data_IF_749431971453
#
_entry.id   IF_749431971453
#
_cell.length_a   1.000
_cell.length_b   1.000
_cell.length_c   1.000
_cell.angle_alpha   90.00
_cell.angle_beta   90.00
_cell.angle_gamma   90.00
#
_symmetry.space_group_name_H-M   'P 1'
#
loop_
_entity.id
_entity.type
_entity.pdbx_description
1 polymer ?
#
# COMPACT_ATOMS: atom_id res chain seq x y z
N UNK A 1 17.20 12.11 9.39
CA UNK A 1 16.36 12.97 10.13
C UNK A 1 14.86 11.77 10.18
N UNK A 2 13.54 11.92 10.85
CA UNK A 2 13.17 10.70 10.98
C UNK A 2 11.50 11.20 11.01
N UNK A 3 11.96 12.32 9.66
CA UNK A 3 10.86 12.86 9.15
C UNK A 3 9.31 12.30 8.29
N UNK A 4 9.82 11.50 7.62
CA UNK A 4 9.00 10.55 6.38
C UNK A 4 9.18 8.90 6.15
N UNK A 5 8.96 8.31 7.06
CA UNK A 5 8.89 6.81 7.34
C UNK A 5 7.81 6.61 5.86
N UNK A 6 8.01 6.27 4.92
CA UNK A 6 7.10 6.18 3.66
C UNK A 6 7.34 4.46 3.92
N UNK A 7 8.35 3.91 3.85
CA UNK A 7 8.52 2.60 3.89
C UNK A 7 7.44 1.58 4.69
N UNK A 8 7.40 2.02 6.17
CA UNK A 8 6.90 0.73 6.90
C UNK A 8 5.42 1.38 6.89
N UNK A 9 4.80 2.27 5.65
CA UNK A 9 3.76 2.59 5.88
C UNK A 9 3.09 1.93 4.71
N UNK A 10 3.75 1.79 3.30
CA UNK A 10 3.70 0.82 2.81
C UNK A 10 3.96 -0.61 2.86
N UNK A 11 5.17 -1.01 3.78
CA UNK A 11 5.00 -2.39 4.07
C UNK A 11 3.91 -2.70 4.71
N UNK A 12 3.09 -1.58 6.06
CA UNK A 12 1.76 -2.02 6.68
C UNK A 12 0.85 -2.00 5.49
N UNK A 13 0.53 -1.11 4.23
CA UNK A 13 -0.51 -1.39 3.88
C UNK A 13 -0.40 -2.43 2.89
N UNK A 14 0.96 -2.73 2.04
CA UNK A 14 0.79 -4.14 1.66
C UNK A 14 0.57 -5.60 2.26
N UNK A 15 0.80 -5.41 3.83
CA UNK A 15 0.49 -6.49 4.53
C UNK A 15 -1.05 -6.86 4.90
N UNK A 16 -1.66 -5.19 5.09
CA UNK A 16 -3.15 -5.25 4.72
C UNK A 16 -3.69 -6.35 4.13
N UNK A 17 -3.51 -5.57 2.77
CA UNK A 17 -4.43 -6.15 1.48
C UNK A 17 -3.67 -7.92 1.57
N UNK A 18 -2.82 -8.44 1.77
CA UNK A 18 -2.75 -9.95 1.95
C UNK A 18 -3.41 -10.11 2.80
N UNK A 19 -4.14 -9.75 3.89
CA UNK A 19 -4.47 -9.73 5.15
C UNK A 19 -6.41 -9.97 4.70
N UNK A 20 -6.48 -8.85 4.14
CA UNK A 20 -7.59 -8.66 3.33
C UNK A 20 -8.38 -9.87 2.49
N UNK A 21 -7.00 -10.37 1.58
CA UNK A 21 -7.25 -11.41 0.86
C UNK A 21 -7.69 -12.86 1.76
N UNK A 22 -7.06 -13.10 2.71
CA UNK A 22 -6.64 -14.54 3.29
C UNK A 22 -8.28 -14.53 4.13
N UNK A 23 -8.69 -12.76 4.73
CA UNK A 23 -9.94 -13.08 5.55
C UNK A 23 -11.62 -12.88 4.49
N UNK A 24 -11.45 -12.44 3.29
CA UNK A 24 -12.33 -13.01 2.55
C UNK A 24 -12.03 -14.36 1.84
N UNK A 25 -11.16 -14.91 1.59
CA UNK A 25 -11.33 -16.61 1.33
C UNK A 25 -11.99 -17.40 2.41
N UNK A 26 -11.76 -17.02 3.95
CA UNK A 26 -12.29 -17.93 5.08
C UNK A 26 -14.25 -17.10 4.67
N UNK A 27 -14.29 -15.42 5.22
CA UNK A 27 -15.55 -15.82 4.57
C UNK A 27 -16.49 -16.24 3.95
N UNK A 28 -15.90 -16.58 2.60
CA UNK A 28 -16.85 -17.73 1.03
C UNK A 28 -16.52 -18.87 1.63
N UNK A 29 -16.26 -19.44 2.45
CA UNK A 29 -16.66 -20.85 3.23
C UNK A 29 -17.67 -20.92 3.84
N UNK A 30 -18.48 -19.86 4.56
CA UNK A 30 -20.04 -19.45 4.72
C UNK A 30 -20.40 -18.25 4.14
N UNK A 31 -20.15 -17.66 3.31
CA UNK A 31 -20.57 -16.74 2.58
C UNK A 31 -20.60 -16.22 1.08
N UNK A 32 -21.10 -17.52 0.53
CA UNK A 32 -21.43 -17.38 -0.82
C UNK A 32 -22.18 -17.61 -1.96
N UNK A 33 -23.35 -16.54 -1.41
CA UNK A 33 -24.67 -16.31 -2.28
C UNK A 33 -24.15 -15.06 -3.67
N UNK A 34 -25.16 -14.68 -4.30
CA UNK A 34 -25.21 -13.79 -4.78
C UNK A 34 -24.85 -12.23 -4.29
N UNK A 35 -24.99 -12.09 -2.90
CA UNK A 35 -24.69 -10.81 -2.05
C UNK A 35 -23.52 -10.80 -1.80
N UNK A 36 -22.54 -11.78 -1.17
CA UNK A 36 -21.11 -12.16 -1.29
C UNK A 36 -20.12 -11.66 -2.67
N UNK A 37 -21.16 -12.35 -3.47
CA UNK A 37 -20.36 -12.05 -5.24
C UNK A 37 -20.26 -10.33 -5.46
N UNK A 38 -21.53 -9.78 -5.43
CA UNK A 38 -21.47 -8.11 -5.08
C UNK A 38 -20.68 -7.72 -4.72
N UNK A 39 -20.68 -8.16 -3.92
CA UNK A 39 -19.59 -7.35 -2.33
C UNK A 39 -18.01 -7.49 -2.50
N UNK A 40 -17.74 -8.14 -2.92
CA UNK A 40 -16.49 -8.93 -3.62
C UNK A 40 -15.91 -7.99 -4.56
N UNK A 41 -16.88 -7.77 -5.77
CA UNK A 41 -16.72 -6.77 -7.19
C UNK A 41 -16.72 -6.00 -6.32
N UNK A 42 -17.71 -5.17 -5.96
CA UNK A 42 -17.85 -3.79 -5.63
C UNK A 42 -16.59 -3.05 -4.53
N UNK A 43 -16.42 -4.22 -3.83
CA UNK A 43 -15.53 -3.37 -3.13
C UNK A 43 -14.01 -4.22 -2.56
N UNK A 44 -14.27 -5.29 -2.92
CA UNK A 44 -12.46 -5.81 -2.47
C UNK A 44 -11.74 -6.16 -3.47
N UNK A 45 -12.40 -6.45 -4.63
CA UNK A 45 -11.45 -6.45 -6.17
C UNK A 45 -10.76 -4.63 -6.42
N UNK A 46 -12.07 -3.83 -5.86
CA UNK A 46 -10.95 -2.46 -6.62
C UNK A 46 -9.50 -2.17 -5.71
N UNK A 47 -9.66 -2.61 -4.28
CA UNK A 47 -8.80 -2.54 -3.68
C UNK A 47 -7.18 -3.21 -4.48
N UNK A 48 -7.35 -4.01 -4.42
CA UNK A 48 -5.97 -4.91 -5.33
C UNK A 48 -4.95 -3.58 -6.63
N UNK A 49 -5.68 -3.04 -7.33
CA UNK A 49 -4.76 -2.06 -8.13
C UNK A 49 -5.15 -0.54 -7.54
N UNK A 50 -5.72 -0.41 -6.83
CA UNK A 50 -5.43 0.82 -6.11
C UNK A 50 -4.44 1.14 -5.22
N UNK A 51 -4.14 0.09 -4.37
CA UNK A 51 -3.39 -0.26 -3.40
C UNK A 51 -1.86 -0.53 -4.13
N UNK A 52 -1.47 -1.22 -5.18
CA UNK A 52 -0.61 -1.15 -6.26
C UNK A 52 -0.39 0.33 -6.61
N UNK A 53 -1.10 0.47 -7.12
CA UNK A 53 -0.83 2.17 -7.62
C UNK A 53 -0.18 2.96 -6.61
N UNK A 54 -0.70 2.61 -5.73
CA UNK A 54 -0.41 3.76 -3.86
C UNK A 54 0.75 3.61 -3.86
N UNK A 55 1.19 1.61 -3.71
CA UNK A 55 2.69 1.44 -3.24
C UNK A 55 3.73 2.04 -4.42
N UNK A 56 3.29 1.97 -5.52
CA UNK A 56 4.21 2.55 -6.48
C UNK A 56 4.15 4.15 -6.49
N UNK A 57 3.31 4.95 -6.05
CA UNK A 57 3.56 5.89 -5.90
C UNK A 57 4.73 6.73 -4.99
N UNK A 58 4.29 6.02 -3.60
CA UNK A 58 5.20 5.97 -2.62
C UNK A 58 6.47 5.63 -2.43
N UNK A 59 6.48 4.44 -3.26
CA UNK A 59 8.35 4.19 -3.94
C UNK A 59 8.72 5.33 -4.89
N UNK A 60 7.99 5.84 -5.98
CA UNK A 60 8.57 7.35 -6.47
C UNK A 60 8.93 8.41 -5.90
N UNK A 61 8.01 8.54 -4.22
CA UNK A 61 8.03 9.93 -3.57
C UNK A 61 9.23 9.58 -2.36
N UNK A 62 9.35 8.37 -2.23
CA UNK A 62 10.86 8.20 -1.50
C UNK A 62 12.28 8.38 -1.74
N UNK A 63 12.24 7.83 -3.20
CA UNK A 63 13.56 7.83 -4.11
C UNK A 63 13.64 9.34 -4.65
N UNK A 64 12.52 10.51 -4.78
CA UNK A 64 12.58 11.55 -4.34
C UNK A 64 12.89 12.83 -3.51
N UNK A 65 12.79 12.36 -2.26
CA UNK A 65 12.92 12.72 -1.06
C UNK A 65 14.46 12.14 -0.28
N UNK A 66 14.80 10.77 -0.71
CA UNK A 66 15.95 10.66 -0.12
C UNK A 66 16.87 11.38 -1.27
N UNK A 67 16.79 11.31 -2.87
CA UNK A 67 17.51 12.41 -3.29
C UNK A 67 18.25 13.75 -2.74
N UNK A 68 16.77 14.52 -2.38
CA UNK A 68 16.84 15.89 -2.33
C UNK A 68 17.53 16.21 -0.90
N UNK A 69 17.21 15.11 0.24
CA UNK A 69 18.10 14.87 1.40
C UNK A 69 19.24 14.81 1.17
N UNK A 70 20.23 13.89 -0.05
CA UNK A 70 21.79 14.03 -0.19
C UNK A 70 22.31 15.40 -0.88
N UNK A 71 21.21 15.85 -2.04
CA UNK A 71 21.48 17.20 -2.75
C UNK A 71 21.56 18.31 -1.61
N UNK A 72 21.08 18.40 -0.49
CA UNK A 72 21.16 19.37 0.60
C UNK A 72 21.87 19.33 1.45
N UNK A 73 22.32 17.89 1.90
CA UNK A 73 23.75 17.34 2.74
C UNK A 73 24.79 17.61 2.14
N UNK A 74 24.85 17.45 1.11
CA UNK A 74 26.49 17.76 0.46
C UNK A 74 26.74 19.24 -0.14
N UNK A 75 25.96 19.53 0.03
CA UNK A 75 25.89 21.26 0.11
C UNK A 75 26.03 22.12 1.57
N UNK A 76 26.04 21.46 2.76
CA UNK A 76 26.86 21.88 3.67
C UNK A 76 27.74 22.00 4.23
N UNK A 77 28.34 21.25 3.64
CA UNK A 77 30.08 21.16 3.67
C UNK A 77 30.92 21.91 3.30
N UNK A 78 30.88 23.10 3.26
CA UNK A 78 31.72 24.65 3.13
C UNK A 78 31.89 25.40 4.37
#
# INVERSE_FOLDING_TARGET
>A
MKHFDLSSGAAKMALSLKQLDLKWETAKETWNDATSKAFHKEHVEPLLPDVKMTLEAVGRLAEVLARAERDVSDGFDG
#
